data_IF_519492994081
#
_entry.id   IF_519492994081
#
_cell.length_a   1.000
_cell.length_b   1.000
_cell.length_c   1.000
_cell.angle_alpha   90.00
_cell.angle_beta   90.00
_cell.angle_gamma   90.00
#
_symmetry.space_group_name_H-M   'P 1'
#
loop_
_entity.id
_entity.type
_entity.pdbx_description
1 polymer ?
#
# COMPACT_ATOMS: atom_id res chain seq x y z
N UNK A 1 1.87 12.54 -22.33
CA UNK A 1 3.10 12.40 -21.84
C UNK A 1 3.04 11.05 -21.55
N UNK A 2 3.58 9.86 -21.51
CA UNK A 2 4.03 8.55 -20.29
C UNK A 2 4.29 8.83 -19.28
N UNK A 3 3.80 8.12 -18.44
CA UNK A 3 3.93 8.32 -16.68
C UNK A 3 5.57 6.99 -17.16
N UNK A 4 6.68 7.52 -16.91
CA UNK A 4 7.82 6.35 -16.73
C UNK A 4 7.61 5.43 -15.45
N UNK A 5 7.11 3.72 -15.85
CA UNK A 5 6.83 3.09 -14.86
C UNK A 5 8.34 2.57 -14.36
N UNK A 6 8.21 2.32 -12.67
CA UNK A 6 9.14 2.50 -11.63
C UNK A 6 8.87 0.52 -11.27
N UNK A 7 9.37 0.16 -11.82
CA UNK A 7 9.14 -1.78 -11.23
C UNK A 7 9.09 -1.83 -9.55
N UNK A 8 9.91 -0.85 -8.92
CA UNK A 8 9.53 -0.62 -7.09
C UNK A 8 8.65 -0.13 -6.75
N UNK A 9 7.24 0.39 -7.75
CA UNK A 9 6.39 0.58 -7.18
C UNK A 9 5.18 -0.09 -7.66
N UNK A 10 5.59 -1.14 -8.22
CA UNK A 10 4.62 -2.73 -9.05
C UNK A 10 3.68 -3.37 -7.39
N UNK A 11 2.85 -4.21 -7.22
CA UNK A 11 2.53 -5.08 -6.23
C UNK A 11 3.30 -5.88 -5.91
N UNK A 12 3.09 -6.18 -4.59
CA UNK A 12 3.88 -7.22 -3.63
C UNK A 12 4.17 -8.60 -4.86
N UNK A 13 4.71 -8.66 -5.16
CA UNK A 13 4.69 -10.56 -5.71
C UNK A 13 4.59 -11.59 -4.90
N UNK A 14 3.40 -11.45 -4.66
CA UNK A 14 2.49 -12.96 -3.80
C UNK A 14 2.83 -14.33 -4.37
N UNK A 15 4.01 -14.34 -5.40
CA UNK A 15 4.27 -15.89 -5.65
C UNK A 15 3.01 -17.20 -5.85
N UNK A 16 3.39 -17.76 -5.46
CA UNK A 16 2.20 -18.81 -5.65
C UNK A 16 0.28 -18.36 -5.37
N UNK A 17 0.60 -17.70 -4.50
CA UNK A 17 -0.71 -17.15 -4.45
C UNK A 17 -1.61 -16.35 -4.97
N UNK A 18 -0.64 -15.83 -6.22
CA UNK A 18 -1.33 -15.08 -7.41
C UNK A 18 -2.32 -15.68 -7.83
N UNK A 19 -3.34 -15.40 -8.25
CA UNK A 19 -4.74 -15.87 -9.22
C UNK A 19 -5.88 -16.86 -8.04
N UNK A 20 -5.14 -17.16 -6.89
CA UNK A 20 -5.71 -17.78 -5.60
C UNK A 20 -7.45 -16.63 -5.16
N UNK A 21 -8.30 -17.66 -4.65
CA UNK A 21 -9.09 -16.75 -4.31
C UNK A 21 -8.85 -16.49 -2.90
N UNK A 22 -9.37 -15.63 -2.13
CA UNK A 22 -8.73 -15.21 -0.66
C UNK A 22 -9.69 -16.41 0.25
N UNK A 23 -10.57 -16.83 -0.20
CA UNK A 23 -10.92 -17.79 0.86
C UNK A 23 -10.39 -19.10 0.64
N UNK A 24 -9.65 -19.25 -0.63
CA UNK A 24 -8.46 -19.96 -0.32
C UNK A 24 -7.22 -20.18 0.33
N UNK A 25 -6.70 -18.81 0.12
CA UNK A 25 -6.01 -18.44 0.52
C UNK A 25 -6.09 -18.18 2.26
N UNK A 26 -6.76 -18.02 2.72
CA UNK A 26 -7.33 -17.71 4.13
C UNK A 26 -7.37 -19.23 5.07
N UNK A 27 -7.05 -20.25 3.96
CA UNK A 27 -7.08 -21.92 4.51
C UNK A 27 -5.19 -22.41 4.28
N UNK A 28 -4.24 -21.46 4.18
CA UNK A 28 -3.42 -21.54 4.23
C UNK A 28 -2.60 -21.62 5.82
N UNK A 29 -1.49 -21.98 6.16
CA UNK A 29 -0.83 -21.86 7.17
C UNK A 29 -0.33 -20.15 7.36
N UNK A 30 0.07 -19.74 6.47
CA UNK A 30 0.91 -18.65 6.40
C UNK A 30 -0.18 -16.80 6.68
N UNK A 31 -1.67 -17.59 6.33
CA UNK A 31 -2.78 -17.02 6.63
C UNK A 31 -2.29 -16.15 7.40
N UNK A 32 -3.05 -16.52 8.82
CA UNK A 32 -2.51 -15.99 10.19
C UNK A 32 -1.40 -14.88 10.65
N UNK A 33 -0.27 -15.25 9.73
CA UNK A 33 1.39 -14.76 9.76
C UNK A 33 0.79 -13.34 9.09
N UNK A 34 0.39 -13.25 7.80
CA UNK A 34 0.08 -12.43 6.93
C UNK A 34 -0.97 -11.37 7.72
N UNK A 35 -1.79 -11.84 8.32
CA UNK A 35 -2.99 -11.14 9.31
C UNK A 35 -2.17 -10.27 10.63
N UNK A 36 -1.77 -11.22 11.18
CA UNK A 36 -1.09 -10.58 12.60
C UNK A 36 0.58 -10.46 12.27
N UNK A 37 1.56 -10.60 11.87
CA UNK A 37 2.99 -10.29 11.71
C UNK A 37 3.64 -9.82 9.98
N UNK A 38 2.58 -9.38 9.25
CA UNK A 38 3.16 -8.91 7.52
C UNK A 38 4.78 -8.70 7.62
N UNK A 39 5.43 -8.73 8.76
CA UNK A 39 6.95 -8.14 8.75
C UNK A 39 7.68 -9.77 8.52
N UNK A 40 7.27 -10.78 9.18
CA UNK A 40 7.18 -11.87 9.02
C UNK A 40 7.51 -12.64 7.90
N UNK A 41 6.42 -12.34 7.01
CA UNK A 41 5.57 -13.17 5.39
C UNK A 41 6.98 -12.60 4.43
N UNK A 42 7.01 -13.77 4.02
CA UNK A 42 7.25 -14.78 2.48
C UNK A 42 6.45 -15.29 2.05
N UNK A 43 6.16 -14.71 0.82
CA UNK A 43 5.63 -15.66 0.20
C UNK A 43 6.45 -16.71 -0.82
N UNK A 44 5.20 -18.09 -0.80
CA UNK A 44 5.88 -18.51 -1.43
C UNK A 44 6.49 -18.82 -2.75
N UNK A 45 7.66 -18.87 -3.34
CA UNK A 45 8.03 -18.42 -4.97
C UNK A 45 7.66 -16.73 -5.41
N UNK A 46 7.37 -15.98 -4.36
CA UNK A 46 7.44 -14.85 -4.35
C UNK A 46 8.35 -13.79 -3.22
N UNK A 47 7.75 -12.59 -3.15
CA UNK A 47 9.00 -11.77 -2.36
C UNK A 47 8.21 -11.11 -0.76
N UNK A 48 9.28 -10.98 -0.02
CA UNK A 48 8.76 -11.10 1.62
C UNK A 48 8.16 -9.39 1.21
N UNK A 49 7.26 -8.95 2.39
CA UNK A 49 6.93 -8.21 2.74
C UNK A 49 7.64 -6.65 3.31
N UNK A 50 8.49 -7.26 3.70
CA UNK A 50 9.69 -6.65 4.38
C UNK A 50 10.48 -5.65 3.26
N UNK A 51 10.96 -6.83 2.14
CA UNK A 51 11.45 -6.51 1.21
C UNK A 51 10.43 -5.35 0.23
N UNK A 52 9.24 -5.97 -0.23
CA UNK A 52 8.27 -5.09 -0.74
C UNK A 52 8.04 -3.62 0.15
N UNK A 53 7.89 -3.61 1.31
CA UNK A 53 8.48 -2.06 1.42
C UNK A 53 9.47 -1.52 1.23
N UNK A 54 10.66 -2.11 1.73
CA UNK A 54 11.79 -1.30 2.07
C UNK A 54 12.38 -0.76 0.11
N UNK A 55 12.21 -1.55 -0.95
CA UNK A 55 11.61 -1.26 -2.33
C UNK A 55 10.75 -0.19 -2.53
N UNK A 56 9.75 -0.11 -2.42
CA UNK A 56 8.83 1.22 -2.76
C UNK A 56 9.03 2.05 -1.71
N UNK A 57 9.52 2.43 -0.61
CA UNK A 57 9.70 3.51 0.12
C UNK A 57 11.02 4.09 -0.38
N UNK A 58 12.22 3.05 -0.97
CA UNK A 58 13.28 3.61 -1.43
C UNK A 58 12.83 4.40 -2.75
N UNK A 59 11.78 3.90 -3.44
CA UNK A 59 11.77 4.61 -4.71
C UNK A 59 10.69 5.78 -4.52
N UNK A 60 10.21 5.94 -3.91
CA UNK A 60 9.43 7.29 -3.39
C UNK A 60 10.21 8.22 -2.71
N UNK A 61 10.65 7.68 -2.29
CA UNK A 61 11.80 9.12 -1.74
C UNK A 61 13.25 9.25 -3.32
N UNK A 62 13.59 8.35 -3.32
CA UNK A 62 14.36 8.66 -4.53
C UNK A 62 13.48 9.74 -5.67
N UNK A 63 12.54 8.93 -6.09
CA UNK A 63 11.33 10.19 -6.85
C UNK A 63 11.58 11.63 -6.30
N UNK A 64 10.99 11.56 -5.15
CA UNK A 64 10.60 12.84 -4.34
C UNK A 64 12.06 13.79 -4.15
N UNK A 65 13.33 13.64 -4.11
CA UNK A 65 14.60 13.74 -3.79
C UNK A 65 14.82 14.27 -5.34
N UNK A 66 14.54 13.96 -6.69
CA UNK A 66 14.83 13.86 -7.75
C UNK A 66 13.70 15.15 -8.40
N UNK A 67 12.44 15.00 -8.30
CA UNK A 67 11.54 15.94 -8.81
C UNK A 67 11.93 17.30 -7.69
N UNK A 68 12.36 17.19 -6.36
CA UNK A 68 12.93 18.42 -5.55
C UNK A 68 14.29 18.94 -6.23
N UNK A 69 14.80 18.24 -6.84
CA UNK A 69 15.86 18.57 -6.78
C UNK A 69 15.75 19.83 -8.87
N UNK A 70 15.06 18.67 -9.43
CA UNK A 70 14.36 19.75 -10.77
C UNK A 70 13.62 20.88 -10.39
N UNK A 71 12.72 20.63 -9.45
CA UNK A 71 11.35 21.49 -9.68
C UNK A 71 11.53 22.73 -8.86
N UNK A 72 12.35 22.43 -7.74
CA UNK A 72 12.60 23.37 -6.16
C UNK A 72 11.55 22.34 -5.27
N UNK A 73 11.66 22.98 -3.74
CA UNK A 73 11.12 22.61 -2.80
C UNK A 73 9.72 23.27 -2.82
N UNK A 74 8.99 22.15 -2.73
CA UNK A 74 7.33 21.93 -2.87
C UNK A 74 6.76 21.41 -4.02
N UNK A 75 7.90 20.91 -4.97
CA UNK A 75 7.46 20.19 -6.52
C UNK A 75 6.10 18.88 -5.92
N UNK A 76 5.00 18.96 -6.84
CA UNK A 76 4.15 18.51 -6.47
C UNK A 76 4.18 17.26 -7.62
N UNK A 77 3.76 16.06 -7.28
CA UNK A 77 4.15 14.54 -8.01
C UNK A 77 3.51 13.62 -7.84
N UNK A 78 2.45 12.82 -9.02
CA UNK A 78 1.63 11.75 -8.19
C UNK A 78 2.32 10.30 -8.87
N UNK A 79 2.35 9.70 -7.89
CA UNK A 79 2.58 7.80 -7.73
C UNK A 79 1.26 7.10 -8.18
N UNK A 80 0.95 6.38 -9.18
CA UNK A 80 0.14 5.58 -9.75
C UNK A 80 0.60 3.93 -8.76
N UNK A 81 0.11 3.13 -7.48
CA UNK A 81 0.65 2.25 -7.22
C UNK A 81 -0.37 1.35 -7.22
N UNK A 82 0.05 0.50 -5.71
CA UNK A 82 -1.38 -0.46 -5.68
C UNK A 82 -1.67 -0.75 -4.22
N UNK A 83 -2.54 -1.43 -3.41
CA UNK A 83 -2.64 -1.31 -2.20
C UNK A 83 -1.91 -1.47 -0.96
N UNK A 84 -1.03 -2.92 -1.42
CA UNK A 84 -0.16 -3.18 -0.04
C UNK A 84 1.01 -1.96 -0.43
N UNK A 85 1.14 -1.55 -1.25
CA UNK A 85 2.40 -0.71 -1.64
C UNK A 85 2.36 0.38 -1.26
N UNK A 86 0.93 1.28 -1.27
CA UNK A 86 0.25 2.53 -0.55
C UNK A 86 0.36 2.37 0.83
N UNK A 87 -0.01 1.01 1.42
CA UNK A 87 -0.25 1.41 2.81
C UNK A 87 1.20 0.94 3.76
N UNK A 88 2.30 0.21 2.88
CA UNK A 88 3.18 0.18 3.06
C UNK A 88 4.23 1.23 3.11
N UNK A 89 4.33 2.49 2.30
CA UNK A 89 4.73 3.53 2.05
C UNK A 89 3.73 4.72 3.43
N UNK A 90 2.91 4.74 3.58
CA UNK A 90 2.15 5.19 4.31
C UNK A 90 2.54 4.57 5.97
N UNK A 91 2.73 3.74 6.24
CA UNK A 91 3.01 3.03 7.12
C UNK A 91 4.02 3.54 7.52
N UNK A 92 5.74 3.34 6.78
CA UNK A 92 6.82 4.26 6.91
C UNK A 92 6.84 5.94 7.09
N UNK A 93 5.87 6.67 6.12
CA UNK A 93 6.10 8.36 6.26
C UNK A 93 5.15 8.28 8.05
N UNK A 94 4.23 7.09 8.42
CA UNK A 94 3.49 7.67 9.89
C UNK A 94 4.45 6.91 11.25
N UNK A 95 5.85 6.24 10.80
CA UNK A 95 6.50 5.96 11.83
C UNK A 95 5.85 4.65 12.37
N UNK A 96 4.85 3.75 11.38
CA UNK A 96 4.13 2.37 12.06
C UNK A 96 5.23 1.45 11.84
N UNK A 97 4.99 0.47 12.49
CA UNK A 97 5.53 -0.98 12.35
C UNK A 97 4.84 -1.48 11.24
N UNK A 98 5.81 -2.07 10.09
CA UNK A 98 4.62 -2.89 9.60
C UNK A 98 4.04 -3.60 9.42
N UNK A 99 4.00 -4.40 10.78
CA UNK A 99 3.14 -5.54 11.43
C UNK A 99 1.57 -4.90 11.54
N UNK A 100 1.90 -3.17 11.58
CA UNK A 100 -0.09 -2.46 11.71
C UNK A 100 -0.24 -1.91 10.31
N UNK A 101 0.23 -1.97 9.44
CA UNK A 101 -0.02 -1.79 8.22
C UNK A 101 -1.70 -1.67 7.76
N UNK A 102 -2.02 -2.98 7.80
CA UNK A 102 -3.54 -3.36 7.67
C UNK A 102 -4.22 -2.29 8.37
N UNK A 103 -4.02 -1.47 9.32
CA UNK A 103 -4.74 -0.44 9.98
C UNK A 103 -4.92 0.71 9.13
N UNK A 104 -4.36 0.64 8.09
CA UNK A 104 -4.34 1.60 7.07
C UNK A 104 -5.20 1.08 5.44
N UNK A 105 -6.50 2.04 5.37
CA UNK A 105 -7.30 1.77 4.46
C UNK A 105 -6.81 1.95 3.04
N UNK A 106 -6.86 1.51 1.58
CA UNK A 106 -6.00 1.99 0.48
C UNK A 106 -7.64 1.77 -0.04
N UNK A 107 -8.37 2.45 -0.50
CA UNK A 107 -9.51 1.74 -1.93
C UNK A 107 -9.14 1.90 -2.96
N UNK A 108 -9.70 1.86 -3.79
CA UNK A 108 -9.45 2.12 -5.40
C UNK A 108 -9.53 3.35 -5.70
N UNK A 109 -9.06 4.07 -6.91
CA UNK A 109 -8.79 5.08 -7.06
C UNK A 109 -8.78 6.42 -6.21
N UNK A 110 -9.02 5.64 -5.18
CA UNK A 110 -8.39 6.77 -3.71
C UNK A 110 -6.73 7.49 -3.76
N UNK A 111 -6.98 8.89 -3.30
CA UNK A 111 -5.69 9.31 -3.36
C UNK A 111 -5.52 10.02 -1.50
N UNK A 112 -3.74 9.06 -1.60
CA UNK A 112 -3.51 9.48 -0.73
C UNK A 112 -1.97 10.75 -0.62
N UNK A 113 -1.61 11.81 0.74
CA UNK A 113 -0.73 12.69 0.01
C UNK A 113 0.33 12.64 1.61
N UNK A 114 1.62 12.41 1.19
CA UNK A 114 2.33 12.69 1.81
C UNK A 114 3.54 13.70 1.43
N UNK A 115 3.96 14.32 2.47
CA UNK A 115 5.06 15.38 2.31
C UNK A 115 5.81 14.90 2.46
N UNK A 116 7.25 14.56 1.96
CA UNK A 116 8.80 14.28 2.56
C UNK A 116 9.05 16.16 2.57
N UNK A 117 9.75 16.37 3.94
CA UNK A 117 10.83 17.16 4.29
C UNK A 117 12.25 16.55 5.00
N UNK A 118 13.08 17.68 4.74
CA UNK A 118 14.49 17.31 5.25
C UNK A 118 14.76 16.61 6.96
N UNK A 119 13.50 17.13 7.36
CA UNK A 119 13.35 16.21 8.92
C UNK A 119 12.43 14.97 9.18
N UNK A 120 11.55 15.05 8.30
CA UNK A 120 10.58 13.78 8.56
C UNK A 120 9.80 13.50 7.63
N UNK A 121 8.87 12.53 7.20
CA UNK A 121 7.56 12.95 6.41
C UNK A 121 6.52 13.29 6.94
N UNK A 122 5.25 13.52 6.53
CA UNK A 122 4.34 14.30 7.23
C UNK A 122 3.14 13.69 6.07
N UNK A 123 1.53 13.10 6.91
CA UNK A 123 0.97 12.83 6.30
C UNK A 123 -0.26 13.86 6.59
N UNK A 124 -0.61 13.84 5.15
CA UNK A 124 -1.86 15.27 4.81
C UNK A 124 -3.24 14.36 4.89
N UNK A 125 -3.78 13.57 4.11
CA UNK A 125 -4.46 12.52 4.03
C UNK A 125 -4.28 11.51 3.69
N UNK A 126 -5.12 10.54 3.79
CA UNK A 126 -5.17 9.16 3.19
C UNK A 126 -6.38 8.16 2.85
N UNK A 127 -6.70 7.50 1.35
CA UNK A 127 -7.82 6.89 1.17
C UNK A 127 -8.88 8.04 1.11
N UNK A 128 -9.14 9.55 0.17
CA UNK A 128 -9.65 10.09 0.44
C UNK A 128 -10.39 10.06 -1.16
N UNK A 129 -11.72 9.64 -0.78
CA UNK A 129 -12.60 9.24 -2.37
C UNK A 129 -13.46 10.45 -2.23
N UNK A 130 -14.39 10.77 -3.14
CA UNK A 130 -14.52 12.27 -3.61
C UNK A 130 -15.67 13.00 -2.58
N UNK A 131 -15.67 12.28 -1.48
CA UNK A 131 -16.92 12.86 -0.26
C UNK A 131 -18.07 12.11 -0.09
N UNK A 132 -17.47 11.26 -1.14
CA UNK A 132 -19.08 10.06 -0.80
C UNK A 132 -19.14 8.92 0.20
N UNK A 133 -19.63 9.40 1.58
CA UNK A 133 -19.73 8.20 2.76
C UNK A 133 -20.57 7.41 2.72
N UNK A 134 -21.42 7.52 1.63
CA UNK A 134 -22.87 6.35 1.75
C UNK A 134 -22.04 4.82 1.58
N UNK A 135 -21.02 4.62 1.65
CA UNK A 135 -20.24 3.26 1.74
C UNK A 135 -20.25 3.01 3.50
N UNK A 136 -20.18 4.02 4.16
CA UNK A 136 -20.60 3.56 5.82
C UNK A 136 -22.05 3.13 6.24
N UNK A 137 -23.40 3.20 5.73
CA UNK A 137 -24.11 2.72 5.84
C UNK A 137 -24.18 1.23 5.51
N UNK A 138 -23.66 0.58 4.62
CA UNK A 138 -23.41 -1.06 4.36
C UNK A 138 -22.88 -1.23 5.68
N UNK A 139 -22.05 -0.42 6.23
CA UNK A 139 -21.65 -1.15 7.97
C UNK A 139 -19.93 -1.49 7.67
N UNK A 140 -19.30 -1.44 8.38
CA UNK A 140 -17.50 -1.84 8.72
C UNK A 140 -17.59 -2.70 8.97
N UNK A 141 -17.29 -4.06 8.01
CA UNK A 141 -17.09 -5.62 8.44
C UNK A 141 -16.19 -5.71 9.05
N UNK A 142 -16.37 -6.05 9.92
CA UNK A 142 -15.02 -6.72 11.21
C UNK A 142 -14.43 -8.08 10.20
N UNK A 143 -13.96 -8.12 9.52
CA UNK A 143 -13.28 -9.50 9.10
C UNK A 143 -11.27 -8.92 8.83
N UNK A 144 -10.70 -10.25 8.09
CA UNK A 144 -9.74 -10.11 8.02
C UNK A 144 -9.23 -8.88 7.09
N UNK A 145 -8.20 -7.99 7.04
CA UNK A 145 -7.59 -7.51 6.13
C UNK A 145 -6.87 -7.78 4.66
N UNK A 146 -7.87 -7.21 3.79
CA UNK A 146 -7.91 -7.60 2.29
C UNK A 146 -6.03 -7.28 2.14
N UNK A 147 -5.51 -9.18 1.51
CA UNK A 147 -4.45 -8.85 0.73
C UNK A 147 -4.48 -8.04 -0.60
N UNK A 148 -3.59 -7.14 -1.13
CA UNK A 148 -3.38 -6.34 -2.08
C UNK A 148 -4.14 -5.20 -2.19
N UNK A 149 -5.10 -4.85 -0.95
CA UNK A 149 -5.70 -3.67 -1.03
C UNK A 149 -7.26 -3.82 -1.37
N UNK A 150 -8.35 -3.92 -1.54
CA UNK A 150 -9.90 -4.24 -1.18
C UNK A 150 -10.27 -4.40 -3.31
N UNK A 151 -9.36 -4.50 -4.19
CA UNK A 151 -9.46 -4.78 -5.36
C UNK A 151 -10.06 -5.68 -5.79
N UNK A 152 -11.50 -6.18 -5.74
CA UNK A 152 -11.84 -7.58 -5.91
C UNK A 152 -13.37 -8.04 -5.17
N UNK A 153 -13.60 -7.28 -4.11
CA UNK A 153 -15.27 -7.22 -4.05
C UNK A 153 -16.03 -7.52 -5.23
N UNK A 154 -16.55 -8.40 -5.78
CA UNK A 154 -17.55 -8.22 -6.78
C UNK A 154 -19.10 -7.92 -6.32
N UNK A 155 -19.37 -7.14 -6.46
CA UNK A 155 -20.80 -6.03 -6.52
C UNK A 155 -21.87 -7.19 -6.37
N UNK A 156 -22.68 -7.25 -5.66
CA UNK A 156 -23.95 -7.97 -5.23
C UNK A 156 -24.56 -7.76 -7.00
#
# INVERSE_FOLDING_TARGET
>A
PYAPVDLDLTECDYGQWQGRTLSDLATEDLWPVVQSQPSAVVFPGGESMASMQARSVAAIRRHDAAFEAEYGPGAVWVAVSHGDIIKSILADALGMHLDLFQRINVGPASVSIVRYAASRPSVYATNTDAGDLSWLSNGIHSGDAPVGGGAGQKAP
#
